data_IF_327626771656
#
_entry.id   IF_327626771656
#
_cell.length_a   1.000
_cell.length_b   1.000
_cell.length_c   1.000
_cell.angle_alpha   90.00
_cell.angle_beta   90.00
_cell.angle_gamma   90.00
#
_symmetry.space_group_name_H-M   'P 1'
#
loop_
_entity.id
_entity.type
_entity.pdbx_description
1 polymer ?
#
# COMPACT_ATOMS: atom_id res chain seq x y z
N UNK A 1 -16.05 -43.78 15.29
CA UNK A 1 -17.20 -44.17 15.11
C UNK A 1 -18.12 -42.74 15.11
N UNK A 2 -18.62 -41.99 14.16
CA UNK A 2 -19.58 -41.44 14.01
C UNK A 2 -19.55 -40.63 13.15
N UNK A 3 -20.02 -40.79 12.33
CA UNK A 3 -20.53 -40.20 10.68
C UNK A 3 -21.64 -39.00 10.79
N UNK A 4 -21.54 -37.77 10.38
CA UNK A 4 -22.82 -37.05 9.98
C UNK A 4 -22.24 -36.14 9.21
N UNK A 5 -23.13 -36.81 7.70
CA UNK A 5 -23.16 -35.62 6.64
C UNK A 5 -24.22 -34.82 7.01
N UNK A 6 -24.40 -33.57 6.20
CA UNK A 6 -25.04 -32.88 6.28
C UNK A 6 -24.87 -31.95 4.97
N UNK A 7 -25.44 -32.19 3.85
CA UNK A 7 -25.42 -31.69 2.93
C UNK A 7 -26.63 -30.78 2.36
N UNK A 8 -26.34 -29.09 2.94
CA UNK A 8 -27.52 -28.32 2.01
C UNK A 8 -27.01 -27.52 0.94
N UNK A 9 -27.53 -27.92 -0.09
CA UNK A 9 -27.64 -27.03 -1.48
C UNK A 9 -28.71 -25.51 -1.48
N UNK A 10 -28.43 -24.74 -1.23
CA UNK A 10 -29.26 -23.75 -1.71
C UNK A 10 -28.55 -22.24 -2.79
N UNK A 11 -28.59 -22.63 -4.30
CA UNK A 11 -28.59 -22.35 -5.49
C UNK A 11 -29.38 -20.74 -5.31
N UNK A 12 -29.31 -19.45 -5.20
CA UNK A 12 -29.84 -18.29 -5.36
C UNK A 12 -29.26 -17.86 -6.35
N UNK A 13 -29.27 -17.77 -7.46
CA UNK A 13 -28.94 -16.97 -8.77
C UNK A 13 -29.57 -15.77 -8.93
N UNK A 14 -29.20 -14.63 -9.22
CA UNK A 14 -29.50 -12.72 -8.80
C UNK A 14 -29.15 -12.35 -10.25
N UNK A 15 -30.34 -12.09 -11.04
CA UNK A 15 -29.82 -11.76 -12.01
C UNK A 15 -30.16 -10.02 -11.68
N UNK A 16 -29.35 -9.30 -12.25
CA UNK A 16 -29.24 -7.66 -11.85
C UNK A 16 -29.15 -7.27 -13.30
N UNK A 17 -30.01 -7.11 -14.34
CA UNK A 17 -30.13 -6.42 -15.06
C UNK A 17 -29.51 -4.75 -15.57
N UNK A 18 -28.45 -4.61 -16.23
CA UNK A 18 -27.79 -3.42 -16.35
C UNK A 18 -28.65 -2.14 -17.49
N UNK A 19 -29.42 -1.17 -16.99
CA UNK A 19 -29.84 -0.34 -17.75
C UNK A 19 -28.53 0.08 -18.37
N UNK A 20 -28.76 0.32 -19.81
CA UNK A 20 -27.91 1.53 -20.33
C UNK A 20 -28.49 2.52 -20.64
N UNK A 21 -28.23 3.86 -19.93
CA UNK A 21 -28.05 5.08 -20.21
C UNK A 21 -27.42 5.82 -21.62
N UNK A 22 -27.57 5.90 -22.72
CA UNK A 22 -26.97 6.54 -23.52
C UNK A 22 -27.53 7.91 -23.20
N UNK A 23 -26.37 9.01 -23.53
CA UNK A 23 -26.86 10.60 -23.45
C UNK A 23 -25.75 11.44 -23.95
N UNK A 24 -25.53 11.05 -25.64
CA UNK A 24 -25.15 12.29 -26.77
C UNK A 24 -25.96 13.21 -26.32
N UNK A 25 -25.32 14.41 -26.56
CA UNK A 25 -25.28 15.99 -26.73
C UNK A 25 -24.23 16.70 -27.01
N UNK A 26 -24.26 16.70 -28.32
CA UNK A 26 -23.23 17.38 -29.23
C UNK A 26 -23.48 19.42 -28.86
N UNK A 27 -22.15 19.94 -28.81
CA UNK A 27 -22.12 21.39 -28.11
C UNK A 27 -20.51 21.87 -28.76
N UNK A 28 -20.68 22.42 -29.98
CA UNK A 28 -19.74 23.10 -30.81
C UNK A 28 -19.27 24.36 -29.76
N UNK A 29 -18.58 24.60 -29.79
CA UNK A 29 -18.11 26.04 -29.00
C UNK A 29 -16.96 26.57 -29.55
N UNK A 30 -16.21 27.10 -30.44
CA UNK A 30 -15.15 27.92 -30.74
C UNK A 30 -14.62 28.92 -30.01
N UNK A 31 -13.40 28.69 -29.69
CA UNK A 31 -12.68 29.41 -29.07
C UNK A 31 -12.18 30.34 -27.77
N UNK A 32 -10.95 30.25 -27.44
CA UNK A 32 -10.02 31.00 -26.64
C UNK A 32 -9.14 30.28 -26.15
N UNK A 33 -8.18 30.45 -26.42
CA UNK A 33 -6.49 29.56 -26.20
C UNK A 33 -6.17 30.38 -24.96
N UNK A 34 -5.85 29.53 -23.34
CA UNK A 34 -5.65 30.58 -22.34
C UNK A 34 -4.23 29.88 -22.14
N UNK A 35 -3.18 30.63 -22.12
CA UNK A 35 -2.07 30.17 -21.89
C UNK A 35 -1.54 29.25 -20.85
N UNK A 36 -0.42 28.25 -21.34
CA UNK A 36 0.26 27.47 -20.47
C UNK A 36 0.52 27.82 -18.91
N UNK A 37 -0.42 27.20 -18.35
CA UNK A 37 0.37 27.06 -16.49
C UNK A 37 0.93 25.82 -16.73
N UNK A 38 2.52 26.58 -16.46
CA UNK A 38 3.02 25.46 -16.36
C UNK A 38 2.71 24.66 -15.33
N UNK A 39 2.53 22.85 -15.96
CA UNK A 39 2.97 21.51 -14.99
C UNK A 39 3.57 22.29 -13.96
N UNK A 40 3.43 22.24 -12.82
CA UNK A 40 4.21 21.57 -11.36
C UNK A 40 4.78 20.32 -12.16
N UNK A 41 6.15 20.52 -12.53
CA UNK A 41 6.42 18.94 -12.34
C UNK A 41 6.80 18.43 -10.86
N UNK A 42 6.18 17.74 -10.43
CA UNK A 42 6.34 16.92 -9.24
C UNK A 42 7.49 16.75 -9.23
N UNK A 43 8.88 17.03 -8.92
CA UNK A 43 9.98 16.78 -8.71
C UNK A 43 9.93 15.24 -7.81
N UNK A 44 9.92 14.24 -8.25
CA UNK A 44 10.03 12.76 -7.52
C UNK A 44 11.26 13.59 -6.85
N UNK A 45 11.75 13.48 -5.94
CA UNK A 45 12.89 13.37 -4.86
C UNK A 45 14.01 12.57 -5.46
N UNK A 46 14.52 13.33 -6.53
CA UNK A 46 15.75 12.34 -7.16
C UNK A 46 16.72 11.98 -6.16
N UNK A 47 16.71 10.96 -5.97
CA UNK A 47 18.36 9.78 -5.27
C UNK A 47 19.40 11.02 -5.21
N UNK A 48 19.72 11.31 -4.29
CA UNK A 48 20.74 11.70 -3.81
C UNK A 48 21.56 10.69 -2.98
N UNK A 49 21.96 9.86 -3.47
CA UNK A 49 22.64 8.70 -2.74
C UNK A 49 24.13 9.39 -1.99
N UNK A 50 23.61 9.68 -0.85
CA UNK A 50 24.85 9.76 0.05
C UNK A 50 24.98 8.62 0.79
N UNK A 51 26.11 8.41 0.77
CA UNK A 51 26.75 7.57 1.90
C UNK A 51 26.34 7.35 3.06
N UNK A 52 25.20 7.64 3.36
CA UNK A 52 24.59 7.12 4.74
C UNK A 52 22.90 7.10 3.96
N UNK A 53 22.58 5.79 4.56
CA UNK A 53 20.72 5.12 4.53
C UNK A 53 20.13 6.51 4.64
N UNK A 54 18.56 6.67 4.35
CA UNK A 54 18.16 7.32 4.68
C UNK A 54 17.54 8.21 6.94
N UNK A 55 17.37 8.82 6.65
CA UNK A 55 17.44 9.63 8.16
C UNK A 55 16.21 9.06 8.88
N UNK A 56 16.36 8.27 10.22
CA UNK A 56 15.30 8.09 10.55
C UNK A 56 13.51 8.61 10.50
N UNK A 57 13.75 10.07 10.11
CA UNK A 57 12.85 10.85 9.84
C UNK A 57 12.08 10.82 8.52
N UNK A 58 12.59 10.42 7.55
CA UNK A 58 12.51 9.67 6.35
C UNK A 58 12.02 8.26 6.27
N UNK A 59 12.71 7.74 6.76
CA UNK A 59 12.01 5.86 7.19
C UNK A 59 10.56 6.37 7.84
N UNK A 60 10.52 7.16 9.10
CA UNK A 60 9.55 7.09 9.76
C UNK A 60 7.82 7.68 8.21
N UNK A 61 8.10 8.65 7.95
CA UNK A 61 7.60 9.08 6.58
C UNK A 61 6.95 7.96 6.02
N UNK A 62 8.43 7.14 5.09
CA UNK A 62 8.25 6.21 4.37
C UNK A 62 7.34 4.93 5.09
N UNK A 63 7.12 4.90 6.49
CA UNK A 63 6.16 3.55 7.42
C UNK A 63 5.14 4.24 7.47
N UNK A 64 5.12 5.58 7.74
CA UNK A 64 3.52 5.86 7.80
C UNK A 64 2.82 5.70 6.42
N UNK A 65 3.41 6.03 5.33
CA UNK A 65 2.76 6.33 3.74
C UNK A 65 2.22 4.72 3.74
N UNK A 66 3.38 4.06 3.47
CA UNK A 66 3.45 2.19 3.15
C UNK A 66 2.44 1.32 4.13
N UNK A 67 2.90 1.07 5.65
CA UNK A 67 2.60 0.73 6.34
C UNK A 67 1.35 0.87 7.50
N UNK A 68 1.73 2.21 7.78
CA UNK A 68 0.99 2.97 8.57
C UNK A 68 -0.66 2.55 8.36
N UNK A 69 -1.07 2.53 7.49
CA UNK A 69 -2.48 1.91 7.10
C UNK A 69 -2.93 0.95 7.73
N UNK A 70 -2.16 -0.07 7.73
CA UNK A 70 -2.30 -1.33 8.55
C UNK A 70 -1.86 -1.78 9.56
N UNK A 71 -0.89 -1.14 10.07
CA UNK A 71 0.30 -1.74 11.22
C UNK A 71 -0.39 -0.48 12.52
N UNK A 72 -1.06 0.67 11.76
CA UNK A 72 -0.96 1.56 12.65
C UNK A 72 -0.13 2.54 12.59
N UNK A 73 0.24 3.82 12.81
CA UNK A 73 1.26 4.78 12.68
C UNK A 73 2.15 4.61 13.65
N UNK A 74 2.06 3.99 14.55
CA UNK A 74 3.19 3.33 15.81
C UNK A 74 3.26 2.05 16.03
N UNK A 75 2.86 1.39 14.85
CA UNK A 75 2.53 -0.52 14.29
C UNK A 75 2.29 -1.11 15.81
N UNK A 76 1.32 -0.44 16.30
CA UNK A 76 -0.06 -0.86 17.41
C UNK A 76 -0.78 -1.76 16.75
N UNK A 77 -0.82 -1.91 15.55
CA UNK A 77 -1.80 -2.62 14.63
C UNK A 77 -3.01 -2.02 14.07
N UNK A 78 -4.16 -2.82 13.32
CA UNK A 78 -5.50 -1.96 12.67
C UNK A 78 -6.12 -3.44 11.79
N UNK A 79 -5.90 -3.46 10.74
CA UNK A 79 -6.29 -4.09 9.62
C UNK A 79 -5.13 -5.17 9.82
N UNK A 80 -4.12 -4.46 9.90
CA UNK A 80 -2.76 -5.92 10.23
C UNK A 80 -2.30 -5.87 11.45
N UNK A 81 -1.33 -7.23 12.06
CA UNK A 81 -0.98 -6.83 13.29
C UNK A 81 -0.56 -5.84 13.69
N UNK A 82 -0.25 -6.13 15.07
CA UNK A 82 0.42 -5.18 16.15
C UNK A 82 2.10 -6.08 15.87
N UNK A 83 2.93 -4.85 15.10
CA UNK A 83 4.29 -5.29 14.83
C UNK A 83 5.60 -4.75 16.15
N UNK A 84 5.18 -4.44 16.56
CA UNK A 84 6.13 -3.29 18.33
C UNK A 84 6.77 -4.89 19.08
N UNK A 85 8.07 -4.63 19.16
CA UNK A 85 8.94 -5.59 19.74
C UNK A 85 9.10 -6.60 19.40
N UNK A 86 9.00 -6.22 17.65
CA UNK A 86 9.45 -7.58 16.77
C UNK A 86 11.28 -7.11 16.73
N UNK A 87 11.91 -8.31 16.92
CA UNK A 87 13.17 -8.44 17.25
C UNK A 87 14.14 -9.25 15.96
N UNK A 88 13.19 -9.71 15.19
CA UNK A 88 13.90 -10.65 14.35
C UNK A 88 14.01 -9.47 12.35
N UNK A 89 15.07 -9.17 12.74
CA UNK A 89 15.56 -8.50 11.28
C UNK A 89 15.06 -9.23 10.02
N UNK A 90 15.71 -9.85 9.78
CA UNK A 90 15.92 -10.38 8.93
C UNK A 90 14.69 -11.24 8.27
N UNK A 91 13.73 -11.33 9.70
CA UNK A 91 12.38 -12.02 9.32
C UNK A 91 11.52 -10.63 8.62
N UNK A 92 11.74 -9.84 9.17
CA UNK A 92 10.75 -8.42 9.49
C UNK A 92 10.84 -7.94 7.35
N UNK A 93 12.07 -8.17 7.31
CA UNK A 93 12.76 -7.95 5.96
C UNK A 93 12.47 -8.43 5.03
N UNK A 94 12.30 -9.89 5.32
CA UNK A 94 11.50 -10.73 4.60
C UNK A 94 10.18 -10.85 4.22
N UNK A 95 9.57 -9.90 4.91
CA UNK A 95 8.12 -10.48 5.09
C UNK A 95 7.58 -8.87 4.31
N UNK A 96 8.75 -7.63 4.27
CA UNK A 96 8.73 -6.54 4.04
C UNK A 96 8.49 -7.00 1.94
N UNK A 97 9.71 -7.62 1.82
CA UNK A 97 10.18 -8.11 0.68
C UNK A 97 8.62 -8.87 -0.53
N UNK A 98 8.43 -10.03 0.33
CA UNK A 98 7.72 -10.76 -0.31
C UNK A 98 6.39 -11.24 0.41
N UNK A 99 5.75 -10.25 0.86
CA UNK A 99 4.46 -10.01 1.70
C UNK A 99 3.95 -11.17 2.38
N UNK A 100 2.68 -11.62 2.27
CA UNK A 100 1.96 -12.42 2.95
C UNK A 100 0.79 -12.08 3.81
N UNK A 101 -0.39 -13.59 3.76
CA UNK A 101 -1.63 -12.86 3.81
C UNK A 101 -1.85 -11.78 3.69
N UNK A 102 -2.36 -11.11 4.07
CA UNK A 102 -2.97 -9.65 3.07
C UNK A 102 -1.99 -8.84 3.26
N UNK A 103 -0.87 -8.81 3.51
CA UNK A 103 -0.06 -8.07 3.06
C UNK A 103 0.74 -7.81 1.56
N UNK A 104 0.83 -6.69 0.99
CA UNK A 104 1.57 -6.61 -0.22
C UNK A 104 2.45 -7.13 -0.11
N UNK A 105 3.40 -7.47 -1.35
CA UNK A 105 5.03 -7.28 -1.23
C UNK A 105 5.32 -6.25 -1.89
N UNK A 106 6.64 -5.74 -1.02
CA UNK A 106 7.06 -4.65 -1.09
C UNK A 106 7.95 -4.26 -2.31
N UNK A 107 8.88 -5.51 -2.45
CA UNK A 107 10.00 -5.34 -3.50
C UNK A 107 9.93 -4.76 -4.60
N UNK A 108 8.88 -5.07 -5.20
CA UNK A 108 8.20 -3.96 -6.72
C UNK A 108 8.61 -2.28 -6.90
N UNK A 109 8.55 -2.24 -5.55
CA UNK A 109 7.78 -0.55 -4.80
C UNK A 109 8.43 -0.03 -4.30
N UNK A 110 9.61 -0.24 -3.23
CA UNK A 110 11.05 -0.18 -2.28
C UNK A 110 11.96 -0.20 -2.98
N UNK A 111 12.81 0.23 -3.16
CA UNK A 111 14.32 0.19 -3.15
C UNK A 111 14.70 -0.96 -1.97
N UNK A 112 15.93 -1.89 -2.66
CA UNK A 112 16.36 -2.74 -1.64
C UNK A 112 17.22 -1.94 -0.31
N UNK A 113 17.23 -0.58 -0.29
CA UNK A 113 17.72 0.16 0.81
C UNK A 113 16.81 0.50 1.86
N UNK A 114 16.20 1.07 0.94
CA UNK A 114 14.12 1.15 1.80
C UNK A 114 13.75 -0.01 2.42
N UNK A 115 14.03 -0.89 2.21
CA UNK A 115 13.10 -2.12 2.54
C UNK A 115 14.03 -2.63 4.11
N UNK A 116 15.58 -2.44 4.17
CA UNK A 116 16.57 -2.40 4.85
C UNK A 116 16.18 -1.44 6.48
N UNK A 117 16.17 -0.63 5.95
CA UNK A 117 15.89 0.72 6.39
C UNK A 117 14.55 0.64 7.25
N UNK A 118 13.12 0.62 6.47
CA UNK A 118 11.95 0.05 7.36
C UNK A 118 12.11 -1.25 8.41
N UNK A 119 12.79 -2.41 7.67
CA UNK A 119 13.21 -3.68 8.60
C UNK A 119 13.69 -3.22 9.79
N UNK A 120 15.20 -2.26 10.16
CA UNK A 120 15.92 -1.49 11.10
C UNK A 120 14.43 -0.73 11.64
N UNK A 121 13.86 0.15 11.25
CA UNK A 121 12.92 0.89 12.07
C UNK A 121 12.04 0.28 12.55
N UNK A 122 11.80 -0.86 12.07
CA UNK A 122 10.43 -1.47 12.83
C UNK A 122 11.19 -2.10 14.02
N UNK A 123 12.35 -2.66 14.33
CA UNK A 123 12.78 -3.79 15.33
C UNK A 123 13.28 -2.76 16.30
N UNK A 124 13.33 -1.61 16.42
CA UNK A 124 14.59 -0.60 16.49
C UNK A 124 13.95 0.46 17.08
N UNK A 125 12.88 0.81 16.39
CA UNK A 125 11.86 2.67 17.12
C UNK A 125 10.75 1.85 17.18
N UNK A 126 9.56 0.85 16.69
CA UNK A 126 8.50 0.43 17.23
C UNK A 126 8.66 -0.33 18.91
N UNK A 127 8.37 0.41 19.79
CA UNK A 127 8.24 -0.60 20.60
C UNK A 127 7.09 -0.32 21.62
#
# INVERSE_FOLDING_TARGET
MRRIAAAILLTTALLFAIAACGGDSGGDTTGATPAATPAETQASPAETGAPGGPSTEEVAALFADNCGGCHGADGSGGSGPDIRGEDDLAGVRSQIESGGGEMPAFSSQLQPGQIEALAQYVVTELR
#
